data_IF_122039498366
#
_entry.id   IF_122039498366
#
_cell.length_a   1.000
_cell.length_b   1.000
_cell.length_c   1.000
_cell.angle_alpha   90.00
_cell.angle_beta   90.00
_cell.angle_gamma   90.00
#
_symmetry.space_group_name_H-M   'P 1'
#
loop_
_entity.id
_entity.type
_entity.pdbx_description
1 polymer ?
#
# COMPACT_ATOMS: atom_id res chain seq x y z
N UNK A 1 3.11 47.68 11.68
CA UNK A 1 3.19 46.06 12.32
C UNK A 1 2.46 44.70 11.32
N UNK A 2 1.63 45.44 10.73
CA UNK A 2 0.73 44.50 9.87
C UNK A 2 1.37 43.96 8.86
N UNK A 3 2.26 44.47 8.21
CA UNK A 3 3.12 44.41 6.71
C UNK A 3 4.05 43.02 7.57
N UNK A 4 5.34 43.25 8.66
CA UNK A 4 5.50 41.66 9.06
C UNK A 4 4.88 40.71 9.31
N UNK A 5 3.76 40.77 9.32
CA UNK A 5 2.86 39.28 9.68
C UNK A 5 2.43 38.62 8.51
N UNK A 6 2.09 39.50 7.52
CA UNK A 6 1.73 39.14 6.00
C UNK A 6 2.98 38.25 5.49
N UNK A 7 4.28 39.12 5.38
CA UNK A 7 5.16 37.84 5.14
C UNK A 7 5.27 37.15 5.95
N UNK A 8 5.39 36.80 6.84
CA UNK A 8 5.40 35.21 7.62
C UNK A 8 3.96 34.67 7.38
N UNK A 9 3.02 35.10 7.03
CA UNK A 9 1.77 34.08 6.31
C UNK A 9 2.02 33.63 5.26
N UNK A 10 3.05 34.62 4.21
CA UNK A 10 3.09 33.76 2.45
C UNK A 10 4.31 33.42 3.26
N UNK A 11 5.04 33.20 3.95
CA UNK A 11 6.28 32.41 4.10
C UNK A 11 5.75 30.76 4.65
N UNK A 12 4.75 30.82 5.08
CA UNK A 12 4.28 29.86 5.85
C UNK A 12 3.41 28.65 4.71
N UNK A 13 2.94 29.38 3.55
CA UNK A 13 1.87 29.02 2.51
C UNK A 13 3.21 28.30 1.80
N UNK A 14 3.77 28.80 1.54
CA UNK A 14 5.32 28.23 0.49
C UNK A 14 5.92 27.31 0.89
N UNK A 15 5.69 26.85 2.25
CA UNK A 15 6.20 25.74 2.86
C UNK A 15 5.22 24.60 3.01
N UNK A 16 4.38 24.63 2.49
CA UNK A 16 3.22 23.59 2.04
C UNK A 16 3.71 22.55 0.99
N UNK A 17 4.75 22.90 0.56
CA UNK A 17 5.49 21.64 -0.86
C UNK A 17 5.01 20.43 -0.59
N UNK A 18 3.77 20.07 -1.00
CA UNK A 18 3.26 18.80 -0.64
C UNK A 18 3.81 17.89 -1.31
N UNK A 19 5.22 17.21 -1.56
CA UNK A 19 5.44 16.27 -2.38
C UNK A 19 4.79 15.29 -2.89
N UNK A 20 4.24 15.76 -3.51
CA UNK A 20 3.07 15.06 -4.46
C UNK A 20 3.55 14.22 -5.47
N UNK A 21 3.33 12.83 -5.89
CA UNK A 21 3.74 11.91 -6.67
C UNK A 21 2.78 12.30 -7.76
N UNK A 22 4.04 13.06 -8.87
CA UNK A 22 3.42 13.10 -10.17
C UNK A 22 4.08 12.01 -11.09
N UNK A 23 3.37 10.98 -12.19
CA UNK A 23 4.11 10.25 -13.17
C UNK A 23 5.02 10.79 -14.24
N UNK A 24 4.23 12.07 -14.12
CA UNK A 24 5.37 12.93 -15.51
C UNK A 24 6.74 13.28 -15.16
N UNK A 25 7.00 13.33 -14.03
CA UNK A 25 8.52 13.61 -13.57
C UNK A 25 9.15 12.95 -12.87
N UNK A 26 8.26 11.26 -13.26
CA UNK A 26 8.93 10.21 -12.49
C UNK A 26 9.83 9.59 -13.17
N UNK A 27 11.19 9.25 -13.02
CA UNK A 27 11.93 8.79 -13.59
C UNK A 27 11.82 7.19 -13.29
N UNK A 28 12.01 6.29 -14.63
CA UNK A 28 11.55 4.59 -14.52
C UNK A 28 12.78 4.12 -13.79
N UNK A 29 12.61 3.19 -12.79
CA UNK A 29 13.60 2.42 -12.96
C UNK A 29 12.75 1.22 -12.60
N UNK A 30 14.06 0.08 -12.48
CA UNK A 30 13.67 -0.94 -12.81
C UNK A 30 14.41 -1.75 -10.80
N UNK A 31 13.67 -2.80 -10.22
CA UNK A 31 13.97 -2.82 -8.56
C UNK A 31 12.93 -3.77 -8.27
N UNK A 32 13.32 -4.64 -7.26
CA UNK A 32 11.85 -5.26 -6.29
C UNK A 32 11.04 -4.67 -5.92
N UNK A 33 10.06 -4.82 -5.92
CA UNK A 33 8.84 -4.34 -5.21
C UNK A 33 8.51 -5.44 -3.95
N UNK A 34 7.98 -4.61 -2.96
CA UNK A 34 7.87 -5.99 -1.70
C UNK A 34 6.84 -5.90 -1.48
N UNK A 35 5.85 -6.86 -0.75
CA UNK A 35 5.98 -8.10 -1.11
C UNK A 35 6.29 -8.30 -3.09
N UNK A 36 6.47 -9.43 -3.40
CA UNK A 36 6.24 -9.37 -4.65
C UNK A 36 4.69 -10.05 -5.16
N UNK A 37 3.83 -9.44 -5.36
CA UNK A 37 2.86 -9.42 -6.13
C UNK A 37 2.41 -9.04 -7.63
N UNK A 38 3.66 -9.39 -8.36
CA UNK A 38 3.60 -9.13 -10.17
C UNK A 38 2.58 -10.11 -10.35
N UNK A 39 1.61 -9.79 -11.13
CA UNK A 39 0.72 -10.76 -12.15
C UNK A 39 0.27 -11.84 -11.46
N UNK A 40 -0.09 -11.64 -10.29
CA UNK A 40 -0.74 -12.41 -9.22
C UNK A 40 -2.54 -12.67 -9.20
N UNK A 41 -2.89 -13.63 -9.15
CA UNK A 41 -4.86 -13.54 -8.99
C UNK A 41 -5.02 -13.50 -7.65
N UNK A 42 -5.75 -12.81 -7.13
CA UNK A 42 -6.17 -12.37 -5.19
C UNK A 42 -8.24 -12.63 -5.84
N UNK A 43 -8.24 -13.34 -4.70
CA UNK A 43 -9.59 -13.42 -4.58
C UNK A 43 -9.97 -11.81 -4.17
N UNK A 44 -11.46 -11.68 -4.53
CA UNK A 44 -12.31 -10.56 -4.06
C UNK A 44 -12.47 -10.41 -2.75
N UNK A 45 -12.62 -9.85 -1.68
CA UNK A 45 -12.85 -9.24 -0.41
C UNK A 45 -11.67 -9.67 0.44
N UNK A 46 -9.95 -9.78 -0.27
CA UNK A 46 -9.12 -10.56 0.38
C UNK A 46 -8.39 -9.05 1.40
N UNK A 47 -7.95 -9.16 2.21
CA UNK A 47 -7.42 -7.97 3.08
C UNK A 47 -6.44 -7.34 2.27
N UNK A 48 -5.96 -6.01 2.11
CA UNK A 48 -5.50 -5.03 1.05
C UNK A 48 -3.80 -5.24 0.73
N UNK A 49 -3.38 -5.44 -0.63
CA UNK A 49 -2.24 -5.63 -0.47
C UNK A 49 -1.60 -4.61 -0.37
N UNK A 50 -0.49 -4.34 0.12
CA UNK A 50 0.65 -3.48 0.44
C UNK A 50 1.93 -3.44 -0.20
N UNK A 51 2.19 -2.40 -0.47
CA UNK A 51 3.70 -2.19 -1.03
C UNK A 51 4.98 -1.68 -0.53
N UNK A 52 6.16 -2.07 -0.22
CA UNK A 52 7.18 -1.32 -0.02
C UNK A 52 8.27 -1.71 -0.94
N UNK A 53 9.76 -0.89 -0.38
CA UNK A 53 10.47 -0.63 -1.21
C UNK A 53 11.77 -0.78 -0.24
N UNK A 54 13.26 -0.86 -0.93
CA UNK A 54 14.57 -0.78 0.08
C UNK A 54 14.34 0.23 0.66
N UNK A 55 15.46 0.09 1.63
CA UNK A 55 15.51 1.29 2.63
C UNK A 55 16.15 2.65 2.12
N UNK A 56 16.47 2.90 1.00
CA UNK A 56 17.07 3.40 0.26
C UNK A 56 16.15 4.89 -0.11
N UNK A 57 14.48 4.39 -0.10
CA UNK A 57 13.36 4.89 -0.46
C UNK A 57 12.87 5.72 0.79
N UNK A 58 12.57 6.83 0.83
CA UNK A 58 12.45 7.69 2.23
C UNK A 58 11.23 6.99 2.09
N UNK A 59 9.93 6.96 1.18
CA UNK A 59 8.76 7.15 1.01
C UNK A 59 7.90 5.98 -0.04
N UNK A 60 7.12 5.82 -0.02
CA UNK A 60 6.19 4.61 -1.11
C UNK A 60 5.10 5.40 -1.35
N UNK A 61 4.91 5.21 -3.05
CA UNK A 61 3.52 5.60 -3.05
C UNK A 61 2.98 4.54 -3.96
N UNK A 62 1.88 3.92 -4.05
CA UNK A 62 1.44 3.26 -4.86
C UNK A 62 -0.22 3.55 -5.25
N UNK A 63 -0.40 3.37 -6.78
CA UNK A 63 -1.98 3.30 -7.16
C UNK A 63 -2.19 2.06 -7.98
N UNK A 64 -3.66 1.18 -7.70
CA UNK A 64 -4.34 0.46 -7.87
C UNK A 64 -5.30 1.11 -8.85
N UNK A 65 -5.36 0.66 -10.19
CA UNK A 65 -6.53 1.44 -11.08
C UNK A 65 -7.01 0.42 -12.21
N UNK A 66 -8.44 0.40 -12.24
CA UNK A 66 -8.94 -0.38 -12.99
C UNK A 66 -9.20 0.18 -14.67
N UNK A 67 -9.79 -0.48 -15.35
CA UNK A 67 -9.96 0.08 -17.35
C UNK A 67 -10.75 1.43 -16.90
N UNK A 68 -12.08 1.24 -16.41
CA UNK A 68 -12.54 2.38 -16.07
C UNK A 68 -12.38 3.50 -15.61
N UNK A 69 -10.82 3.73 -15.21
CA UNK A 69 -10.91 5.22 -14.73
C UNK A 69 -10.62 4.77 -12.98
N UNK A 70 -11.22 4.20 -12.72
CA UNK A 70 -11.71 4.13 -10.91
C UNK A 70 -10.27 4.15 -10.20
N UNK A 71 -9.72 4.24 -9.35
CA UNK A 71 -8.32 4.46 -8.79
C UNK A 71 -8.53 4.32 -7.19
N UNK A 72 -7.58 3.56 -6.32
CA UNK A 72 -7.32 4.19 -4.97
C UNK A 72 -5.49 4.49 -4.83
N UNK A 73 -4.90 5.13 -4.02
CA UNK A 73 -3.55 5.02 -3.75
C UNK A 73 -3.39 5.06 -2.24
N UNK A 74 -2.39 4.55 -1.77
CA UNK A 74 -1.66 4.92 -0.24
C UNK A 74 -0.37 5.58 -0.80
N UNK A 75 0.30 5.61 0.38
CA UNK A 75 1.65 6.70 0.65
C UNK A 75 2.12 6.09 2.05
N UNK A 76 3.15 6.08 2.40
CA UNK A 76 3.75 5.85 3.30
C UNK A 76 5.19 5.61 3.39
N UNK A 77 5.60 4.70 4.40
CA UNK A 77 7.08 3.54 4.03
C UNK A 77 6.69 2.57 3.93
N UNK A 78 5.14 2.37 4.04
CA UNK A 78 4.44 1.11 3.32
C UNK A 78 3.57 1.93 2.57
N UNK A 79 3.11 1.29 1.55
CA UNK A 79 2.18 2.13 1.35
C UNK A 79 0.76 0.87 1.08
N UNK A 80 0.26 1.15 2.21
CA UNK A 80 -0.50 0.10 2.25
C UNK A 80 -2.51 0.91 2.23
N UNK A 81 -3.12 0.03 1.25
CA UNK A 81 -4.77 1.07 1.31
C UNK A 81 -5.81 0.88 2.38
N UNK A 82 -6.61 1.65 2.03
CA UNK A 82 -7.87 1.80 3.22
C UNK A 82 -8.87 0.20 2.85
N UNK A 83 -8.79 -0.13 3.57
CA UNK A 83 -9.53 -1.85 3.21
C UNK A 83 -10.72 -1.65 2.61
N UNK A 84 -11.89 -0.35 2.57
CA UNK A 84 -13.16 0.17 2.00
C UNK A 84 -12.97 0.32 0.35
N UNK A 85 -12.03 0.48 0.70
CA UNK A 85 -11.52 1.52 -0.88
C UNK A 85 -11.30 0.54 -1.84
N UNK A 86 -10.24 -0.13 -0.73
CA UNK A 86 -9.84 -1.77 -1.68
C UNK A 86 -10.63 -2.78 -1.95
N UNK A 87 -11.70 -3.07 -1.23
CA UNK A 87 -13.43 -4.26 -1.50
C UNK A 87 -14.16 -3.91 -2.34
N UNK A 88 -14.25 -2.35 -2.44
CA UNK A 88 -15.05 -1.82 -3.48
C UNK A 88 -14.36 -1.59 -4.51
N UNK A 89 -13.24 -1.54 -4.78
CA UNK A 89 -12.32 -1.83 -6.37
C UNK A 89 -12.53 -2.92 -6.62
N UNK A 90 -12.17 -4.12 -5.45
CA UNK A 90 -12.41 -5.27 -6.24
C UNK A 90 -13.57 -5.93 -6.55
N UNK A 91 -14.40 -5.54 -5.59
CA UNK A 91 -15.80 -6.40 -5.86
C UNK A 91 -16.29 -5.66 -7.37
N UNK A 92 -15.78 -4.72 -7.68
CA UNK A 92 -16.40 -3.49 -8.78
C UNK A 92 -15.81 -4.27 -10.71
N UNK A 93 -14.34 -5.05 -9.82
CA UNK A 93 -13.44 -6.00 -10.93
C UNK A 93 -13.62 -7.35 -10.62
N UNK A 94 -14.40 -8.07 -10.36
CA UNK A 94 -14.80 -9.41 -10.44
C UNK A 94 -14.08 -10.07 -11.88
N UNK A 95 -13.31 -10.72 -11.73
CA UNK A 95 -12.85 -11.46 -13.28
C UNK A 95 -12.01 -10.69 -14.17
N UNK A 96 -12.05 -9.24 -13.51
CA UNK A 96 -11.04 -8.85 -14.39
C UNK A 96 -9.70 -7.99 -13.78
N UNK A 97 -8.71 -7.67 -14.09
CA UNK A 97 -7.45 -7.02 -13.59
C UNK A 97 -6.95 -5.44 -13.82
N UNK A 98 -6.43 -5.31 -12.35
CA UNK A 98 -6.28 -4.20 -11.83
C UNK A 98 -4.44 -3.70 -12.19
N UNK A 99 -4.53 -2.24 -12.70
CA UNK A 99 -2.98 -1.89 -12.93
C UNK A 99 -2.23 -1.38 -11.67
N UNK A 100 -1.39 -1.46 -10.99
CA UNK A 100 -0.65 -1.38 -10.35
C UNK A 100 0.57 -0.51 -10.85
N UNK A 101 0.85 0.75 -9.99
CA UNK A 101 1.91 1.50 -10.27
C UNK A 101 2.42 1.65 -8.52
N UNK A 102 3.51 1.52 -8.49
CA UNK A 102 4.66 1.53 -7.89
C UNK A 102 5.75 3.12 -7.68
N UNK A 103 5.90 3.93 -6.81
CA UNK A 103 6.65 4.69 -6.97
C UNK A 103 7.40 5.30 -5.67
N UNK A 104 8.33 5.42 -5.72
CA UNK A 104 9.43 5.41 -3.79
C UNK A 104 10.20 6.95 -4.65
N UNK A 105 10.87 7.56 -3.64
CA UNK A 105 11.11 9.18 -2.99
C UNK A 105 12.25 8.41 -2.50
N UNK A 106 13.47 8.67 -3.81
CA UNK A 106 14.89 8.88 -2.93
C UNK A 106 15.51 9.98 -3.75
N UNK A 107 16.72 10.86 -2.72
CA UNK A 107 17.05 12.01 -3.37
C UNK A 107 16.74 13.22 -3.86
N UNK A 108 15.81 13.26 -3.45
CA UNK A 108 14.69 14.68 -3.86
C UNK A 108 13.92 14.04 -4.87
N UNK A 109 13.53 12.92 -5.30
CA UNK A 109 12.65 12.79 -6.66
C UNK A 109 12.32 11.34 -6.59
N UNK A 110 11.27 11.40 -6.86
CA UNK A 110 10.64 10.08 -7.41
C UNK A 110 10.90 8.93 -8.70
N UNK A 111 10.86 7.84 -8.03
CA UNK A 111 11.71 7.04 -8.93
C UNK A 111 10.29 6.03 -9.31
N UNK A 112 9.70 6.02 -10.18
CA UNK A 112 8.38 4.99 -10.58
C UNK A 112 9.03 3.45 -11.30
N UNK A 113 8.12 2.64 -10.76
CA UNK A 113 8.64 1.26 -10.38
C UNK A 113 7.83 0.43 -12.01
N UNK A 114 8.21 -0.26 -12.80
CA UNK A 114 7.54 -0.75 -14.17
C UNK A 114 5.88 -1.36 -13.56
N UNK A 115 4.87 -0.53 -13.97
CA UNK A 115 3.53 -1.06 -13.47
C UNK A 115 3.56 -2.69 -14.08
N UNK A 116 2.87 -3.26 -13.22
CA UNK A 116 1.99 -4.75 -13.49
C UNK A 116 0.81 -4.67 -13.29
N UNK A 117 0.64 -6.04 -13.54
CA UNK A 117 -1.19 -6.29 -13.09
C UNK A 117 -1.36 -7.43 -11.89
N UNK A 118 -2.61 -6.98 -11.53
CA UNK A 118 -3.04 -8.66 -10.60
C UNK A 118 -4.41 -8.77 -10.81
N UNK A 119 -4.62 -10.10 -11.23
CA UNK A 119 -6.57 -10.16 -11.80
C UNK A 119 -7.13 -10.90 -10.43
N UNK A 120 -8.12 -10.19 -10.44
CA UNK A 120 -9.22 -10.46 -9.18
C UNK A 120 -10.06 -11.90 -9.76
N UNK A 121 -10.04 -12.48 -8.67
CA UNK A 121 -10.68 -13.99 -9.33
C UNK A 121 -12.20 -13.96 -9.26
N UNK A 122 -12.73 -14.72 -10.01
CA UNK A 122 -14.53 -15.03 -9.97
C UNK A 122 -14.87 -15.69 -8.78
N UNK A 123 -13.89 -16.47 -8.09
CA UNK A 123 -14.31 -17.04 -7.36
C UNK A 123 -14.25 -16.54 -5.70
N UNK A 124 -15.62 -16.72 -5.02
CA UNK A 124 -15.27 -15.60 -3.88
C UNK A 124 -14.76 -16.37 -2.36
N UNK A 125 -14.05 -15.61 -1.54
CA UNK A 125 -13.02 -15.68 -0.55
C UNK A 125 -14.33 -16.41 0.26
N UNK A 126 -14.17 -17.63 0.83
CA UNK A 126 -15.13 -17.99 2.01
C UNK A 126 -14.58 -17.61 3.35
N UNK A 127 -15.25 -17.53 4.44
CA UNK A 127 -15.16 -16.85 5.33
C UNK A 127 -13.84 -17.28 6.39
N UNK A 128 -12.94 -17.44 6.12
CA UNK A 128 -12.18 -18.28 6.72
C UNK A 128 -10.91 -17.57 7.64
N UNK A 129 -10.70 -17.46 8.43
CA UNK A 129 -9.51 -16.71 9.34
C UNK A 129 -8.25 -17.64 9.41
N UNK A 130 -7.06 -17.06 8.99
CA UNK A 130 -5.88 -18.14 9.20
C UNK A 130 -5.23 -18.12 10.53
N UNK A 131 -5.32 -19.11 11.47
CA UNK A 131 -5.11 -19.74 12.23
C UNK A 131 -3.52 -20.04 12.44
N UNK A 132 -2.34 -19.30 13.16
CA UNK A 132 -0.92 -19.46 13.19
C UNK A 132 -0.62 -19.39 14.61
N UNK A 133 0.64 -20.12 14.61
CA UNK A 133 1.58 -19.96 15.88
C UNK A 133 2.80 -18.36 15.79
N UNK A 134 2.24 -18.31 17.17
CA UNK A 134 3.36 -16.98 17.24
C UNK A 134 4.62 -17.21 17.80
N UNK A 135 5.88 -17.73 17.97
CA UNK A 135 7.12 -17.62 18.67
C UNK A 135 8.03 -16.24 18.98
N UNK A 136 7.85 -16.09 19.92
CA UNK A 136 9.10 -15.21 20.38
C UNK A 136 10.50 -15.74 19.92
N UNK A 137 11.40 -15.08 19.97
CA UNK A 137 12.87 -15.61 19.18
C UNK A 137 13.49 -16.08 20.58
N UNK A 138 13.72 -17.33 20.39
CA UNK A 138 14.15 -18.76 20.80
C UNK A 138 15.36 -18.55 22.09
N UNK A 139 15.68 -17.19 22.34
CA UNK A 139 16.14 -16.71 23.50
C UNK A 139 15.37 -15.97 24.38
N UNK A 140 14.04 -15.81 23.78
CA UNK A 140 12.99 -14.41 24.80
C UNK A 140 11.98 -15.58 25.44
N UNK A 141 11.62 -16.01 26.29
CA UNK A 141 10.89 -16.58 27.32
C UNK A 141 9.74 -17.45 26.59
N UNK A 142 9.65 -18.76 26.89
CA UNK A 142 8.67 -19.64 26.06
C UNK A 142 7.02 -19.21 26.84
N UNK A 143 6.99 -18.28 27.86
CA UNK A 143 5.09 -17.64 28.55
C UNK A 143 4.90 -16.67 27.00
N UNK A 144 5.32 -16.40 26.15
CA UNK A 144 4.83 -15.60 24.96
C UNK A 144 4.38 -16.19 23.74
N UNK A 145 4.11 -17.17 23.88
CA UNK A 145 4.28 -18.56 22.49
C UNK A 145 2.54 -18.53 22.56
N UNK A 146 1.81 -17.98 21.90
CA UNK A 146 0.21 -18.26 21.13
C UNK A 146 -0.30 -18.50 19.74
N UNK A 147 -1.75 -18.76 20.11
CA UNK A 147 -2.09 -19.11 19.09
C UNK A 147 -2.84 -17.89 18.47
N UNK A 148 -2.63 -17.80 17.54
CA UNK A 148 -3.83 -16.27 16.80
C UNK A 148 -4.78 -16.86 15.38
N UNK A 149 -5.38 -16.07 15.35
CA UNK A 149 -6.41 -16.16 14.46
C UNK A 149 -6.42 -14.74 13.76
N UNK A 150 -6.35 -14.74 12.43
CA UNK A 150 -6.43 -13.45 11.53
C UNK A 150 -7.59 -13.44 10.48
N UNK A 151 -8.06 -12.09 10.65
CA UNK A 151 -9.41 -12.34 9.70
C UNK A 151 -8.36 -11.90 8.48
N UNK A 152 -8.98 -12.70 6.91
CA UNK A 152 -8.64 -13.10 5.75
C UNK A 152 -9.14 -11.64 5.09
N UNK A 153 -10.03 -10.69 5.34
CA UNK A 153 -10.69 -9.74 4.80
C UNK A 153 -10.31 -8.34 4.92
N UNK A 154 -9.17 -8.24 6.26
CA UNK A 154 -8.53 -7.55 7.05
C UNK A 154 -7.63 -8.08 7.79
N UNK A 155 -6.71 -6.42 8.28
CA UNK A 155 -5.87 -7.02 9.37
C UNK A 155 -6.03 -7.22 10.80
N UNK A 156 -7.44 -7.46 11.21
CA UNK A 156 -7.49 -7.82 12.84
C UNK A 156 -7.01 -8.86 12.97
N UNK A 157 -6.42 -9.45 14.23
CA UNK A 157 -5.71 -10.34 14.81
C UNK A 157 -6.01 -10.23 16.38
N UNK A 158 -6.36 -11.90 16.55
CA UNK A 158 -6.99 -12.16 18.20
C UNK A 158 -6.43 -13.15 18.19
N UNK A 159 -5.88 -13.38 19.50
CA UNK A 159 -5.62 -14.43 20.70
C UNK A 159 -6.96 -15.51 20.83
N UNK A 160 -5.89 -16.98 20.46
CA UNK A 160 -7.35 -18.20 20.63
C UNK A 160 -6.89 -18.55 22.21
#
# INVERSE_FOLDING_TARGET
MMKRSLYILLGILLLSSCYRFDPAEARYTDGPVWPDYMDVTVPVGIAPLNFGLSEEYSKVFAKVSDSHGNSITAKGRYAGFNVKQWHKLTEANVGETLTVTVAGYKDGRWEQFRPFMIFISRYPLEDYGLTYRKFAPGYETYSKIGIYQRNIHNFKEEPI
#
